data_IF_339620954719
#
_entry.id   IF_339620954719
#
_cell.length_a   1.000
_cell.length_b   1.000
_cell.length_c   1.000
_cell.angle_alpha   90.00
_cell.angle_beta   90.00
_cell.angle_gamma   90.00
#
_symmetry.space_group_name_H-M   'P 1'
#
loop_
_entity.id
_entity.type
_entity.pdbx_description
1 polymer ?
#
# COMPACT_ATOMS: atom_id res chain seq x y z
N UNK A 1 24.66 0.93 18.14
CA UNK A 1 23.09 0.97 18.03
C UNK A 1 23.26 -0.43 16.39
N UNK A 2 23.33 -1.70 16.68
CA UNK A 2 23.39 -3.00 15.78
C UNK A 2 22.36 -2.58 14.51
N UNK A 3 23.71 -2.72 13.13
CA UNK A 3 22.53 -2.65 11.72
C UNK A 3 22.02 -3.73 11.71
N UNK A 4 20.82 -3.56 11.99
CA UNK A 4 19.22 -4.90 11.42
C UNK A 4 19.75 -5.34 10.61
N UNK A 5 19.38 -6.68 10.87
CA UNK A 5 19.54 -7.61 10.05
C UNK A 5 18.72 -8.22 8.80
N UNK A 6 19.30 -8.27 7.48
CA UNK A 6 18.15 -8.17 6.42
C UNK A 6 17.69 -9.83 6.45
N UNK A 7 16.40 -9.57 5.75
CA UNK A 7 15.64 -8.98 5.18
C UNK A 7 15.03 -7.47 5.97
N UNK A 8 14.61 -6.71 4.83
CA UNK A 8 14.02 -5.51 5.84
C UNK A 8 12.88 -5.57 4.79
N UNK A 9 11.33 -5.67 6.13
CA UNK A 9 9.82 -5.40 5.49
C UNK A 9 9.70 -3.59 5.84
N UNK A 10 9.41 -3.10 4.87
CA UNK A 10 8.65 -1.72 5.25
C UNK A 10 6.87 -2.16 4.97
N UNK A 11 6.59 -1.49 6.36
CA UNK A 11 5.66 -1.29 6.86
C UNK A 11 5.04 0.36 6.47
N UNK A 12 4.02 0.45 5.25
CA UNK A 12 3.37 1.43 4.38
C UNK A 12 1.82 1.75 5.27
N UNK A 13 1.94 2.88 6.11
CA UNK A 13 0.78 2.72 6.75
C UNK A 13 -0.16 4.03 6.32
N UNK A 14 -1.63 3.90 5.33
CA UNK A 14 -2.03 4.95 5.39
C UNK A 14 -3.25 6.00 6.52
N UNK A 15 -3.84 6.40 6.40
CA UNK A 15 -4.66 7.35 7.07
C UNK A 15 -6.16 6.85 7.02
N UNK A 16 -6.30 5.48 6.74
CA UNK A 16 -7.98 5.67 6.74
C UNK A 16 -8.46 6.51 5.30
N UNK A 17 -9.25 5.67 4.40
CA UNK A 17 -9.94 6.20 3.09
C UNK A 17 -11.04 6.43 4.00
N UNK A 18 -12.31 7.38 3.34
CA UNK A 18 -13.92 7.65 3.74
C UNK A 18 -14.38 6.43 4.23
N UNK A 19 -14.03 5.56 3.31
CA UNK A 19 -14.70 4.13 3.83
C UNK A 19 -14.15 3.21 4.63
N UNK A 20 -13.12 3.33 5.16
CA UNK A 20 -11.72 2.25 5.52
C UNK A 20 -11.16 2.98 7.16
N UNK A 21 -11.61 2.14 8.25
CA UNK A 21 -11.11 2.03 9.51
C UNK A 21 -9.67 1.88 9.97
N UNK A 22 -9.28 2.59 10.38
CA UNK A 22 -7.79 2.93 10.40
C UNK A 22 -7.54 3.51 12.28
N UNK A 23 -8.14 2.74 12.82
CA UNK A 23 -7.38 3.08 14.28
C UNK A 23 -6.35 2.35 15.74
N UNK A 24 -5.98 2.33 16.45
CA UNK A 24 -5.87 1.44 17.22
C UNK A 24 -5.81 -0.03 17.06
N UNK A 25 -6.89 -0.06 17.51
CA UNK A 25 -7.89 -2.07 17.17
C UNK A 25 -7.11 -2.28 15.72
N UNK A 26 -7.20 -1.66 14.95
CA UNK A 26 -6.71 -1.94 13.32
C UNK A 26 -5.17 -2.22 13.57
N UNK A 27 -4.66 -1.11 14.13
CA UNK A 27 -3.32 -0.74 14.39
C UNK A 27 -2.49 -2.33 15.21
N UNK A 28 -2.99 -2.44 16.11
CA UNK A 28 -2.42 -3.64 16.91
C UNK A 28 -2.77 -5.30 15.77
N UNK A 29 -3.96 -5.46 15.14
CA UNK A 29 -4.22 -6.42 14.66
C UNK A 29 -3.24 -6.61 13.51
N UNK A 30 -2.89 -5.39 12.82
CA UNK A 30 -1.76 -4.83 11.83
C UNK A 30 -0.44 -5.53 12.28
N UNK A 31 -0.10 -5.12 13.91
CA UNK A 31 1.11 -5.50 14.49
C UNK A 31 0.99 -6.91 14.69
N UNK A 32 0.41 -7.32 14.75
CA UNK A 32 0.69 -8.98 15.26
C UNK A 32 0.26 -9.39 13.72
N UNK A 33 0.19 -9.19 12.99
CA UNK A 33 0.01 -9.93 11.01
C UNK A 33 1.73 -9.78 10.86
N UNK A 34 2.36 -8.37 11.22
CA UNK A 34 3.60 -8.42 10.72
C UNK A 34 4.71 -9.05 11.93
N UNK A 35 3.87 -9.02 13.20
CA UNK A 35 4.62 -10.01 14.07
C UNK A 35 5.31 -11.47 13.52
N UNK A 36 4.14 -11.89 13.19
CA UNK A 36 3.87 -13.69 12.06
C UNK A 36 4.66 -13.64 11.23
N UNK A 37 4.73 -12.57 10.56
CA UNK A 37 5.18 -12.39 8.86
C UNK A 37 6.87 -12.35 9.22
N UNK A 38 7.26 -11.75 10.01
CA UNK A 38 8.84 -11.44 10.77
C UNK A 38 9.19 -12.66 11.52
N UNK A 39 8.23 -13.64 12.40
CA UNK A 39 8.29 -14.90 13.01
C UNK A 39 9.01 -15.63 11.76
N UNK A 40 7.93 -15.64 11.06
CA UNK A 40 8.34 -16.90 9.45
C UNK A 40 9.28 -17.22 8.42
N UNK A 41 9.78 -15.67 8.80
CA UNK A 41 10.72 -15.53 7.37
C UNK A 41 12.30 -14.57 8.06
N UNK A 42 12.65 -14.32 9.39
CA UNK A 42 13.77 -13.41 9.57
C UNK A 42 13.11 -11.99 9.37
N UNK A 43 14.08 -11.03 9.72
CA UNK A 43 14.52 -9.56 9.29
C UNK A 43 14.11 -9.01 10.61
N UNK A 44 13.64 -7.46 9.97
CA UNK A 44 13.91 -6.04 10.64
C UNK A 44 12.50 -5.35 9.76
N UNK A 45 12.03 -4.67 11.05
CA UNK A 45 10.83 -3.71 10.08
C UNK A 45 10.59 -2.47 10.23
N UNK A 46 10.85 -1.78 9.55
CA UNK A 46 10.63 -0.38 9.02
C UNK A 46 9.08 0.20 9.00
N UNK A 47 8.48 1.06 9.57
CA UNK A 47 7.10 1.26 9.69
C UNK A 47 7.50 2.95 8.88
N UNK A 48 6.79 3.24 8.21
CA UNK A 48 5.99 4.41 7.57
C UNK A 48 4.93 5.05 7.23
N UNK A 49 4.53 5.69 8.27
CA UNK A 49 3.06 6.05 8.37
C UNK A 49 2.73 7.40 7.33
N UNK A 50 1.54 7.78 6.85
CA UNK A 50 1.78 9.31 5.80
C UNK A 50 1.68 10.14 6.96
N UNK A 51 1.43 11.62 6.78
CA UNK A 51 1.56 12.86 7.63
C UNK A 51 -0.28 13.06 8.17
N UNK A 52 -1.11 12.12 7.73
CA UNK A 52 -2.37 11.76 8.32
C UNK A 52 -3.03 10.65 8.74
N UNK A 53 -1.75 9.92 8.97
CA UNK A 53 -1.85 8.46 10.32
C UNK A 53 -1.97 9.30 11.61
N UNK A 54 -3.39 8.69 11.64
CA UNK A 54 -3.51 9.08 13.21
C UNK A 54 -2.24 8.78 14.47
N UNK A 55 -2.27 9.22 15.67
CA UNK A 55 -0.93 9.26 16.15
C UNK A 55 -1.60 7.77 17.45
N UNK A 56 -2.68 7.71 17.54
CA UNK A 56 -2.68 6.48 18.40
C UNK A 56 -1.75 5.49 17.42
N UNK A 57 -2.46 5.38 15.91
CA UNK A 57 -1.64 4.22 14.96
C UNK A 57 -0.37 4.22 15.05
N UNK A 58 0.10 5.10 14.69
CA UNK A 58 1.65 5.09 14.48
C UNK A 58 2.05 4.46 16.68
N UNK A 59 1.56 4.96 17.52
CA UNK A 59 1.98 4.66 19.08
C UNK A 59 2.19 2.97 18.79
N UNK A 60 1.09 2.34 18.24
CA UNK A 60 0.82 0.90 18.16
C UNK A 60 2.06 0.60 17.29
N UNK A 61 2.06 1.03 16.47
CA UNK A 61 3.03 0.45 15.65
C UNK A 61 4.98 0.91 15.83
N UNK A 62 5.14 1.92 17.21
CA UNK A 62 6.26 1.98 17.39
C UNK A 62 7.29 1.54 18.05
N UNK A 63 6.66 -0.20 18.47
CA UNK A 63 7.34 -0.59 19.13
C UNK A 63 7.01 -2.68 18.32
N UNK A 64 8.07 -3.19 18.00
CA UNK A 64 7.69 -4.34 17.96
C UNK A 64 8.99 -5.43 18.84
N UNK A 65 8.66 -7.07 18.58
CA UNK A 65 9.33 -7.70 19.40
C UNK A 65 10.73 -7.87 18.60
N UNK A 66 11.12 -7.93 17.38
CA UNK A 66 11.99 -7.74 16.31
C UNK A 66 12.83 -6.53 16.32
N UNK A 67 14.05 -6.54 15.76
CA UNK A 67 14.44 -5.08 15.65
C UNK A 67 13.61 -4.40 14.65
N UNK A 68 14.05 -3.27 14.63
CA UNK A 68 12.77 -2.48 13.98
C UNK A 68 13.17 -1.10 14.17
N UNK A 69 12.77 0.00 13.07
CA UNK A 69 12.85 1.71 12.89
C UNK A 69 11.29 1.61 12.77
N UNK A 70 11.11 3.01 13.31
CA UNK A 70 9.75 3.91 13.54
C UNK A 70 10.36 5.17 12.57
N UNK A 71 9.49 5.27 11.40
CA UNK A 71 10.03 6.86 10.89
C UNK A 71 8.19 7.26 10.17
N UNK A 72 7.98 8.75 10.67
CA UNK A 72 7.04 9.32 10.38
C UNK A 72 7.11 9.91 8.55
N UNK A 73 6.60 9.73 7.77
CA UNK A 73 6.66 10.18 6.16
C UNK A 73 6.01 11.64 6.47
N UNK A 74 7.01 12.34 5.50
CA UNK A 74 7.01 14.16 5.36
C UNK A 74 6.88 14.08 4.47
N UNK A 75 6.56 15.81 3.71
CA UNK A 75 6.74 15.63 2.25
C UNK A 75 8.10 16.42 1.93
N UNK A 76 8.80 16.60 3.09
CA UNK A 76 9.90 16.83 2.73
C UNK A 76 10.67 16.22 3.84
N UNK A 77 10.80 15.01 3.25
CA UNK A 77 11.63 13.95 4.52
C UNK A 77 13.50 13.88 3.68
N UNK A 78 13.82 14.64 3.02
CA UNK A 78 14.90 14.82 2.32
C UNK A 78 15.17 13.20 1.07
N UNK A 79 14.06 12.86 0.57
CA UNK A 79 14.19 11.47 -0.09
C UNK A 79 14.22 10.07 0.41
N UNK A 80 13.73 10.20 2.25
CA UNK A 80 14.00 9.09 3.05
C UNK A 80 12.87 7.91 2.25
N UNK A 81 11.83 8.18 2.51
CA UNK A 81 10.88 7.17 1.98
C UNK A 81 11.02 6.66 0.26
N UNK A 82 11.63 7.49 -0.73
CA UNK A 82 12.50 6.47 -1.69
C UNK A 82 13.54 5.58 -1.76
N UNK A 83 14.64 5.91 -0.43
CA UNK A 83 15.80 5.27 0.03
C UNK A 83 14.76 4.08 0.60
N UNK A 84 13.73 4.22 1.78
CA UNK A 84 12.82 3.24 2.05
C UNK A 84 12.15 2.30 0.83
N UNK A 85 11.55 2.69 0.02
CA UNK A 85 11.44 1.91 -1.22
C UNK A 85 12.85 0.98 -2.31
N UNK A 86 13.52 1.41 -1.92
CA UNK A 86 14.64 1.32 -2.57
C UNK A 86 15.66 -0.07 -1.52
N UNK A 87 15.77 0.52 -0.24
CA UNK A 87 16.22 -0.91 0.41
C UNK A 87 15.37 -1.51 0.97
N UNK A 88 14.08 -1.39 1.08
CA UNK A 88 13.32 -2.57 1.41
C UNK A 88 13.22 -4.13 0.76
N UNK A 89 13.61 -4.80 1.48
CA UNK A 89 13.33 -6.48 0.51
C UNK A 89 11.87 -6.58 -0.12
N UNK A 90 11.02 -5.97 0.97
CA UNK A 90 9.35 -6.43 0.86
C UNK A 90 8.46 -5.50 1.60
N UNK A 91 7.68 -5.40 0.71
CA UNK A 91 5.85 -4.67 1.66
C UNK A 91 5.00 -5.31 2.05
N UNK A 92 4.27 -4.65 3.47
CA UNK A 92 2.79 -4.65 4.04
C UNK A 92 2.53 -3.50 3.74
N UNK A 93 1.46 -3.28 3.19
CA UNK A 93 1.00 -2.13 3.41
C UNK A 93 -1.03 -2.18 3.41
N UNK A 94 -1.48 -0.81 4.00
CA UNK A 94 -2.74 -0.77 4.39
C UNK A 94 -3.27 -0.62 3.15
N UNK A 95 -5.17 -1.28 3.36
CA UNK A 95 -6.02 -1.10 1.74
C UNK A 95 -5.99 -0.14 1.42
N UNK A 96 -6.26 1.32 2.46
CA UNK A 96 -6.43 2.71 2.13
C UNK A 96 -5.75 3.58 1.39
N UNK A 97 -4.53 3.04 0.73
CA UNK A 97 -3.60 4.03 0.02
C UNK A 97 -3.07 3.33 -1.27
N UNK A 98 -3.95 3.25 -2.54
CA UNK A 98 -3.88 3.14 -3.68
C UNK A 98 -2.30 3.54 -4.17
N UNK A 99 -2.07 5.02 -3.59
CA UNK A 99 -0.59 5.84 -3.94
C UNK A 99 0.78 4.71 -3.48
N UNK A 100 0.46 4.10 -1.84
CA UNK A 100 1.39 3.62 -1.60
C UNK A 100 1.43 2.09 -2.15
N UNK A 101 0.41 1.59 -2.54
CA UNK A 101 0.25 0.04 -2.90
C UNK A 101 1.23 0.29 -4.64
N UNK A 102 0.91 1.71 -4.72
CA UNK A 102 1.46 1.78 -6.42
C UNK A 102 3.19 1.94 -6.61
N UNK A 103 3.32 2.83 -5.45
CA UNK A 103 4.71 2.85 -5.29
C UNK A 103 5.58 2.00 -4.69
N UNK A 104 5.02 0.73 -3.68
CA UNK A 104 5.55 -0.23 -3.08
C UNK A 104 5.70 -1.51 -4.55
N UNK A 105 4.73 -1.33 -5.08
CA UNK A 105 4.67 -2.53 -6.28
C UNK A 105 5.40 -2.25 -7.46
N UNK A 106 5.67 -0.80 -7.71
CA UNK A 106 6.55 0.04 -8.77
C UNK A 106 8.19 -0.39 -8.36
N UNK A 107 8.72 -0.95 -7.38
CA UNK A 107 9.54 -1.03 -7.05
C UNK A 107 9.99 -2.71 -7.54
N UNK A 108 9.12 -3.70 -8.17
CA UNK A 108 9.11 -4.64 -8.74
C UNK A 108 9.17 -5.59 -7.13
N UNK A 109 9.49 -5.35 -5.97
CA UNK A 109 9.24 -6.66 -4.60
C UNK A 109 8.09 -7.05 -4.77
N UNK A 110 8.09 -8.11 -3.63
CA UNK A 110 6.59 -8.70 -3.22
C UNK A 110 5.90 -7.47 -2.56
N UNK A 111 4.84 -7.03 -2.00
CA UNK A 111 3.77 -6.70 -1.88
C UNK A 111 2.29 -7.13 -1.31
N UNK A 112 1.47 -7.39 -0.03
CA UNK A 112 1.13 -7.75 0.92
C UNK A 112 0.05 -6.50 0.72
N UNK A 113 -1.28 -6.59 1.24
CA UNK A 113 -2.08 -5.82 1.36
C UNK A 113 -2.57 -6.42 2.67
N UNK A 114 -2.56 -5.57 3.67
CA UNK A 114 -3.59 -5.54 4.96
C UNK A 114 -4.66 -4.95 4.67
N UNK A 115 -5.57 -5.96 4.71
CA UNK A 115 -7.08 -5.42 4.29
C UNK A 115 -7.67 -4.79 6.25
N UNK A 116 -8.44 -3.71 5.48
CA UNK A 116 -8.77 -2.58 6.12
C UNK A 116 -10.08 -2.74 6.42
N UNK A 117 -11.20 -3.02 7.74
CA UNK A 117 -12.74 -3.25 7.65
C UNK A 117 -13.44 -2.01 7.19
N UNK A 118 -14.92 -2.51 6.50
CA UNK A 118 -15.21 -0.98 6.10
C UNK A 118 -15.93 0.02 7.21
N UNK A 119 -15.89 1.42 7.39
CA UNK A 119 -16.93 1.64 7.92
C UNK A 119 -18.63 1.48 7.94
N UNK A 120 -19.20 1.09 9.29
CA UNK A 120 -20.53 1.17 8.78
C UNK A 120 -21.62 2.41 7.89
N UNK A 121 -20.28 3.49 7.95
CA UNK A 121 -21.18 4.84 7.11
C UNK A 121 -21.23 4.73 5.91
N UNK A 122 -22.27 4.36 5.08
CA UNK A 122 -22.62 4.02 3.86
C UNK A 122 -23.15 5.50 2.91
N UNK A 123 -22.66 6.75 2.95
CA UNK A 123 -22.61 7.49 2.01
C UNK A 123 -22.26 6.95 0.81
N UNK A 124 -23.42 5.81 0.00
CA UNK A 124 -22.85 5.83 -1.56
C UNK A 124 -23.81 6.04 -2.41
N UNK A 125 -23.36 7.49 -3.42
CA UNK A 125 -23.69 7.79 -4.24
C UNK A 125 -23.34 6.59 -5.86
N UNK A 126 -24.08 6.61 -6.24
CA UNK A 126 -23.65 5.37 -7.48
C UNK A 126 -23.40 6.88 -8.92
N UNK A 127 -22.25 6.15 -9.02
CA UNK A 127 -22.40 6.85 -10.60
C UNK A 127 -22.85 5.82 -11.57
N UNK A 128 -23.40 4.94 -11.82
CA UNK A 128 -24.24 4.07 -12.78
C UNK A 128 -25.14 3.92 -12.67
N UNK A 129 -25.96 5.77 -12.28
CA UNK A 129 -27.43 5.26 -12.69
C UNK A 129 -27.71 6.65 -11.82
N UNK A 130 -28.70 7.33 -12.78
CA UNK A 130 -28.94 8.95 -11.79
C UNK A 130 -28.54 9.96 -12.17
N UNK A 131 -29.11 11.20 -11.91
CA UNK A 131 -28.39 12.54 -11.79
C UNK A 131 -27.37 12.73 -11.32
N UNK A 132 -26.50 11.77 -10.42
CA UNK A 132 -25.32 11.62 -10.67
C UNK A 132 -24.12 11.02 -11.17
N UNK A 133 -24.86 10.04 -12.22
CA UNK A 133 -24.12 9.58 -13.13
C UNK A 133 -23.90 10.48 -14.55
N UNK A 134 -25.13 11.49 -14.78
CA UNK A 134 -24.44 12.40 -15.64
C UNK A 134 -23.74 13.30 -14.97
N UNK A 135 -23.76 14.35 -13.92
CA UNK A 135 -23.07 14.72 -12.76
C UNK A 135 -21.40 14.17 -13.20
N UNK A 136 -21.45 13.20 -13.33
CA UNK A 136 -20.26 12.13 -13.18
C UNK A 136 -19.52 12.29 -14.75
N UNK A 137 -19.97 12.09 -15.31
CA UNK A 137 -20.03 12.08 -16.98
C UNK A 137 -19.52 13.45 -17.75
N UNK A 138 -20.31 14.84 -16.77
CA UNK A 138 -20.00 16.00 -17.01
C UNK A 138 -18.50 16.57 -16.26
N UNK A 139 -17.69 15.70 -15.49
CA UNK A 139 -16.87 15.56 -14.34
C UNK A 139 -17.43 16.96 -13.46
N UNK A 140 -18.43 17.06 -13.23
CA UNK A 140 -19.02 18.15 -12.35
C UNK A 140 -18.77 17.28 -10.96
N UNK A 141 -18.39 15.95 -11.00
CA UNK A 141 -18.04 15.10 -10.04
C UNK A 141 -17.39 13.89 -9.95
N UNK A 142 -16.43 13.88 -9.39
CA UNK A 142 -15.81 12.48 -9.28
C UNK A 142 -16.43 11.30 -8.31
N UNK A 143 -16.74 10.08 -9.12
CA UNK A 143 -17.28 9.40 -7.98
C UNK A 143 -16.19 8.87 -7.00
N UNK A 144 -16.49 8.35 -5.63
CA UNK A 144 -15.32 7.95 -5.05
C UNK A 144 -14.78 6.53 -5.40
N UNK A 145 -13.49 6.77 -5.51
CA UNK A 145 -12.60 5.37 -6.11
C UNK A 145 -13.05 4.21 -4.88
N UNK A 146 -13.32 3.26 -5.64
CA UNK A 146 -13.28 1.85 -4.95
C UNK A 146 -12.14 1.01 -4.90
N UNK A 147 -11.20 1.50 -3.67
CA UNK A 147 -10.28 0.99 -3.38
C UNK A 147 -10.62 -0.59 -2.93
N UNK A 148 -11.41 -0.71 -2.59
CA UNK A 148 -11.71 -2.53 -2.24
C UNK A 148 -11.53 -3.43 -3.49
N UNK A 149 -12.53 -2.78 -4.61
CA UNK A 149 -12.02 -3.34 -6.14
C UNK A 149 -11.15 -3.31 -6.73
N UNK A 150 -10.00 -2.50 -6.71
CA UNK A 150 -8.53 -1.86 -6.70
C UNK A 150 -8.09 -3.28 -6.21
N UNK A 151 -7.64 -3.08 -5.31
CA UNK A 151 -7.05 -3.62 -4.00
C UNK A 151 -7.44 -5.39 -4.60
N UNK A 152 -8.64 -5.76 -4.86
CA UNK A 152 -8.97 -6.98 -5.49
C UNK A 152 -8.38 -7.78 -6.91
N UNK A 153 -8.61 -6.52 -7.95
CA UNK A 153 -8.26 -7.04 -9.13
C UNK A 153 -6.68 -6.87 -8.72
N UNK A 154 -5.87 -6.05 -8.17
CA UNK A 154 -4.38 -6.48 -8.66
C UNK A 154 -4.37 -7.79 -7.50
N UNK A 155 -5.14 -8.21 -6.46
CA UNK A 155 -4.55 -9.59 -5.89
C UNK A 155 -5.15 -11.09 -6.75
N UNK A 156 -5.57 -10.34 -7.58
CA UNK A 156 -6.61 -11.41 -8.54
C UNK A 156 -5.63 -11.98 -9.54
N UNK A 157 -4.81 -10.47 -9.79
CA UNK A 157 -4.02 -10.46 -10.76
C UNK A 157 -2.48 -10.87 -10.31
N UNK A 158 -2.62 -11.55 -9.36
CA UNK A 158 -1.14 -11.30 -8.67
C UNK A 158 -0.09 -10.86 -8.32
N UNK A 159 -0.34 -9.55 -8.41
CA UNK A 159 0.55 -8.31 -8.32
C UNK A 159 0.90 -7.79 -6.69
N UNK A 160 -0.24 -8.56 -6.30
CA UNK A 160 -0.40 -7.78 -4.72
C UNK A 160 -0.93 -9.48 -3.89
N UNK A 161 -0.50 -8.98 -2.29
CA UNK A 161 -0.79 -10.44 -2.48
C UNK A 161 -1.64 -10.14 -1.24
N UNK A 162 -2.34 -10.84 0.00
CA UNK A 162 -2.54 -10.62 0.90
C UNK A 162 -2.30 -11.35 2.32
N UNK A 163 -1.84 -9.93 3.30
CA UNK A 163 -0.97 -10.61 4.48
C UNK A 163 -1.74 -12.04 5.31
N UNK A 164 -0.97 -12.80 5.40
CA UNK A 164 -1.04 -13.83 6.14
C UNK A 164 -2.14 -14.94 5.08
N UNK A 165 -2.62 -14.38 4.07
CA UNK A 165 -3.57 -15.24 3.37
C UNK A 165 -3.25 -15.65 1.80
N UNK A 166 -2.15 -15.04 1.84
CA UNK A 166 -1.89 -15.14 0.10
C UNK A 166 -0.24 -14.37 -0.75
N UNK A 167 0.70 -15.28 -1.05
CA UNK A 167 1.43 -14.49 -1.56
C UNK A 167 1.38 -13.85 -2.85
N UNK A 168 1.71 -12.44 -3.31
CA UNK A 168 1.75 -12.39 -4.20
C UNK A 168 2.89 -13.65 -5.42
N UNK A 169 2.14 -13.86 -6.58
CA UNK A 169 2.64 -14.71 -7.68
C UNK A 169 3.63 -14.29 -8.84
N UNK A 170 3.48 -12.72 -8.97
CA UNK A 170 4.34 -12.24 -9.64
C UNK A 170 4.56 -10.61 -9.52
N UNK A 171 5.87 -10.09 -9.80
CA UNK A 171 6.28 -8.72 -9.62
C UNK A 171 5.73 -7.66 -10.71
N UNK A 172 5.20 -6.92 -10.28
CA UNK A 172 4.86 -5.91 -11.17
C UNK A 172 6.26 -4.85 -11.45
N UNK A 173 6.44 -5.04 -12.59
CA UNK A 173 6.85 -4.45 -13.52
C UNK A 173 6.61 -3.07 -14.49
N UNK A 174 7.01 -2.10 -14.10
CA UNK A 174 6.62 -0.78 -14.32
C UNK A 174 7.49 -0.57 -15.75
N UNK A 175 6.15 -1.19 -17.25
CA UNK A 175 5.86 -1.40 -18.22
C UNK A 175 7.18 -2.64 -18.73
N UNK A 176 6.64 -3.95 -19.38
CA UNK A 176 7.80 -4.47 -20.41
C UNK A 176 8.66 -3.62 -20.87
N UNK A 177 10.14 -3.36 -21.04
CA UNK A 177 10.90 -2.92 -21.80
C UNK A 177 10.24 -3.74 -23.52
N UNK A 178 9.77 -4.56 -23.64
CA UNK A 178 8.98 -4.92 -24.89
C UNK A 178 7.90 -3.52 -25.06
N UNK A 179 6.77 -2.95 -24.38
CA UNK A 179 5.97 -2.06 -24.55
C UNK A 179 6.94 -0.69 -25.39
N UNK A 180 7.70 -0.33 -24.34
CA UNK A 180 8.76 0.98 -24.59
C UNK A 180 9.82 0.41 -25.85
N UNK A 181 10.22 -0.30 -26.01
CA UNK A 181 10.73 -1.22 -27.16
C UNK A 181 9.66 -0.76 -28.61
N UNK A 182 8.40 -1.48 -28.39
CA UNK A 182 7.50 -1.29 -29.54
C UNK A 182 7.08 -0.10 -29.44
N UNK A 183 7.11 1.10 -28.58
CA UNK A 183 7.10 2.34 -28.94
C UNK A 183 8.09 3.17 -29.48
N UNK A 184 9.71 2.76 -29.51
CA UNK A 184 10.85 3.40 -30.19
C UNK A 184 10.51 2.71 -31.70
N UNK A 185 9.88 1.52 -32.07
CA UNK A 185 10.39 1.36 -32.93
C UNK A 185 8.62 1.58 -33.97
N UNK A 186 7.84 2.11 -33.32
CA UNK A 186 7.03 2.70 -34.47
C UNK A 186 7.10 4.65 -34.65
N UNK A 187 8.23 4.74 -33.54
CA UNK A 187 8.78 6.08 -33.52
C UNK A 187 9.32 5.89 -34.86
N UNK A 188 10.50 5.20 -34.50
CA UNK A 188 11.59 5.07 -35.31
C UNK A 188 10.85 4.96 -37.34
N UNK A 189 9.95 4.49 -37.40
CA UNK A 189 9.03 4.01 -38.39
C UNK A 189 8.24 5.33 -39.32
N UNK A 190 8.21 6.18 -38.59
CA UNK A 190 7.05 7.08 -39.02
C UNK A 190 7.96 8.55 -39.40
#
# INVERSE_FOLDING_TARGET
>A
MGVSAAPWLAVLVGAGAIRLRLGAAEAGSLKHAIEREIEARGGSVIVAGSPRTDAGVLEVLSHFQSPHLSMAWKKDDGGAFQALLSLADRFVITSDSVSMISEALSSGKPALAFPLPQTSWRMGWSAQSGITAALARSGLLQPPRDISRLTGDLVQAGYLGVLGQREPSRPFLRADQHVVERIRQLLASA
#
